data_IF_764315354877
#
_entry.id   IF_764315354877
#
_cell.length_a   1.000
_cell.length_b   1.000
_cell.length_c   1.000
_cell.angle_alpha   90.00
_cell.angle_beta   90.00
_cell.angle_gamma   90.00
#
_symmetry.space_group_name_H-M   'P 1'
#
loop_
_entity.id
_entity.type
_entity.pdbx_description
1 polymer ?
#
# COMPACT_ATOMS: atom_id res chain seq x y z
N UNK A 1 -25.90 6.07 -5.91
CA UNK A 1 -24.89 6.75 -6.38
C UNK A 1 -24.18 7.24 -5.45
N UNK A 2 -22.77 6.70 -4.77
CA UNK A 2 -21.53 7.17 -3.55
C UNK A 2 -21.33 8.39 -3.95
N UNK A 3 -21.52 9.27 -3.02
CA UNK A 3 -21.21 10.80 -3.02
C UNK A 3 -19.84 11.10 -3.05
N UNK A 4 -19.30 12.10 -3.87
CA UNK A 4 -17.70 12.40 -3.79
C UNK A 4 -16.87 12.13 -2.27
N UNK A 5 -17.67 12.68 -1.35
CA UNK A 5 -17.20 13.14 0.48
C UNK A 5 -17.05 11.44 0.86
N UNK A 6 -17.94 10.45 0.52
CA UNK A 6 -17.79 9.36 1.14
C UNK A 6 -16.22 9.13 0.43
N UNK A 7 -16.11 8.70 -0.97
CA UNK A 7 -14.43 8.62 -1.18
C UNK A 7 -13.68 9.07 -0.75
N UNK A 8 -13.61 10.01 -0.55
CA UNK A 8 -12.65 11.34 0.34
C UNK A 8 -12.25 10.28 1.85
N UNK A 9 -13.49 10.30 2.62
CA UNK A 9 -13.73 9.50 3.87
C UNK A 9 -13.25 7.94 3.44
N UNK A 10 -13.29 7.33 2.53
CA UNK A 10 -12.90 6.12 2.20
C UNK A 10 -11.33 6.12 2.35
N UNK A 11 -10.41 6.78 1.32
CA UNK A 11 -9.20 6.88 0.78
C UNK A 11 -8.45 7.61 2.18
N UNK A 12 -8.77 7.90 2.60
CA UNK A 12 -8.31 8.71 4.27
C UNK A 12 -8.24 7.50 5.16
N UNK A 13 -9.60 6.73 5.52
CA UNK A 13 -9.05 5.42 6.06
C UNK A 13 -8.88 4.56 5.75
N UNK A 14 -8.16 4.22 4.38
CA UNK A 14 -7.35 3.39 3.92
C UNK A 14 -5.96 3.54 4.00
N UNK A 15 -5.85 5.23 3.53
CA UNK A 15 -4.09 5.74 3.95
C UNK A 15 -4.03 4.90 5.37
N UNK A 16 -4.99 5.95 6.32
CA UNK A 16 -4.48 5.71 7.47
C UNK A 16 -3.78 4.12 8.30
N UNK A 17 -4.98 3.27 7.64
CA UNK A 17 -5.08 2.12 8.07
C UNK A 17 -3.33 1.20 7.25
N UNK A 18 -3.15 1.60 5.96
CA UNK A 18 -2.07 1.11 5.63
C UNK A 18 -0.73 2.14 6.43
N UNK A 19 -1.03 3.29 6.89
CA UNK A 19 0.11 4.05 7.89
C UNK A 19 0.57 2.67 9.26
N UNK A 20 -0.82 2.46 9.58
CA UNK A 20 -1.16 1.44 10.84
C UNK A 20 -0.34 0.67 10.73
N UNK A 21 -1.02 0.01 9.54
CA UNK A 21 0.05 -1.91 9.13
C UNK A 21 1.47 -1.07 8.71
N UNK A 22 1.96 -0.26 8.43
CA UNK A 22 3.28 -0.19 8.09
C UNK A 22 4.17 0.45 9.37
N UNK A 23 3.31 0.77 10.40
CA UNK A 23 3.89 1.10 12.06
C UNK A 23 3.67 -0.39 12.35
N UNK A 24 3.30 -1.11 12.50
CA UNK A 24 2.50 -2.89 12.66
C UNK A 24 4.02 -3.60 11.99
N UNK A 25 4.09 -3.16 10.93
CA UNK A 25 5.63 -4.29 10.15
C UNK A 25 6.31 -4.26 10.46
N UNK A 26 6.97 -2.36 11.26
CA UNK A 26 8.12 -1.62 11.82
C UNK A 26 8.56 -2.01 12.91
N UNK A 27 7.42 -2.45 13.92
CA UNK A 27 7.77 -2.47 15.26
C UNK A 27 7.67 -4.01 15.59
N UNK A 28 6.45 -4.75 15.24
CA UNK A 28 6.25 -5.49 15.90
C UNK A 28 6.10 -7.16 14.12
N UNK A 29 7.10 -6.82 13.44
CA UNK A 29 7.75 -7.98 12.93
C UNK A 29 8.02 -9.71 12.89
N UNK A 30 8.13 -9.65 14.29
CA UNK A 30 8.86 -10.70 15.28
C UNK A 30 7.78 -11.42 16.39
N UNK A 31 6.45 -10.83 16.14
CA UNK A 31 5.21 -11.28 17.27
C UNK A 31 4.93 -12.50 16.08
N UNK A 32 4.26 -13.24 17.16
CA UNK A 32 4.02 -14.04 16.39
C UNK A 32 2.48 -14.12 15.84
N UNK A 33 2.05 -12.68 15.64
CA UNK A 33 0.66 -12.78 15.20
C UNK A 33 1.44 -12.51 13.73
N UNK A 34 2.62 -11.63 13.58
CA UNK A 34 3.10 -11.68 12.75
C UNK A 34 3.77 -12.11 11.63
N UNK A 35 4.24 -13.56 11.94
CA UNK A 35 4.81 -14.49 11.67
C UNK A 35 3.55 -15.21 10.88
N UNK A 36 2.01 -15.48 11.70
CA UNK A 36 0.66 -16.05 11.23
C UNK A 36 0.67 -15.69 10.11
N UNK A 37 0.38 -13.86 10.19
CA UNK A 37 -0.21 -12.91 9.17
C UNK A 37 0.94 -13.20 7.48
N UNK A 38 1.79 -13.23 7.91
CA UNK A 38 3.11 -12.67 7.15
C UNK A 38 3.86 -13.68 6.76
N UNK A 39 5.10 -13.69 7.69
CA UNK A 39 6.23 -14.66 7.41
C UNK A 39 6.25 -15.87 7.40
N UNK A 40 4.96 -16.46 7.52
CA UNK A 40 4.69 -18.01 7.13
C UNK A 40 4.11 -18.04 6.01
N UNK A 41 3.58 -17.15 5.39
CA UNK A 41 3.16 -16.88 3.85
C UNK A 41 4.37 -16.82 2.85
N UNK A 42 5.29 -15.95 3.46
CA UNK A 42 6.54 -15.63 2.32
C UNK A 42 7.79 -16.50 2.29
N UNK A 43 8.15 -16.99 3.60
CA UNK A 43 9.46 -17.55 3.80
C UNK A 43 9.67 -18.85 3.62
N UNK A 44 8.02 -19.46 2.93
CA UNK A 44 8.40 -20.64 2.09
C UNK A 44 8.60 -20.52 0.50
N UNK A 45 8.36 -19.95 -0.17
CA UNK A 45 9.06 -19.22 -1.47
C UNK A 45 10.27 -18.96 -1.46
N UNK A 46 10.97 -18.40 -0.59
CA UNK A 46 12.35 -18.62 -0.10
C UNK A 46 13.45 -19.62 0.36
N UNK A 47 12.84 -20.38 0.93
CA UNK A 47 13.73 -21.43 1.95
C UNK A 47 13.30 -22.39 2.13
N UNK A 48 11.96 -22.80 1.17
CA UNK A 48 11.63 -24.28 1.34
C UNK A 48 10.90 -24.63 2.78
N UNK A 49 10.63 -23.87 3.31
CA UNK A 49 10.85 -24.31 4.80
C UNK A 49 11.59 -24.85 6.20
N UNK A 50 13.01 -24.43 5.82
CA UNK A 50 13.77 -24.58 6.56
C UNK A 50 13.86 -23.79 7.16
N UNK A 51 14.52 -23.75 8.77
CA UNK A 51 14.09 -22.86 9.70
C UNK A 51 15.73 -21.82 8.95
N UNK A 52 15.13 -20.94 9.81
CA UNK A 52 15.83 -19.45 8.86
C UNK A 52 17.18 -19.29 10.20
N UNK A 53 18.34 -19.22 9.65
CA UNK A 53 19.69 -18.95 10.53
C UNK A 53 19.54 -17.69 11.38
N UNK A 54 19.99 -17.30 12.02
CA UNK A 54 19.90 -16.07 13.33
C UNK A 54 20.38 -14.82 12.13
N UNK A 55 21.50 -15.15 11.28
CA UNK A 55 21.89 -13.69 10.71
C UNK A 55 20.45 -13.02 9.60
N UNK A 56 19.72 -14.64 8.78
CA UNK A 56 18.55 -13.99 8.04
C UNK A 56 17.40 -13.76 8.72
N UNK A 57 17.20 -14.15 9.90
CA UNK A 57 16.13 -13.74 10.96
C UNK A 57 16.51 -11.77 11.27
N UNK A 58 17.73 -11.46 11.26
CA UNK A 58 17.91 -10.21 11.52
C UNK A 58 18.09 -9.60 10.28
N UNK A 59 18.39 -9.54 9.09
CA UNK A 59 18.49 -8.87 7.88
C UNK A 59 17.12 -9.12 7.89
N UNK A 60 15.74 -9.99 7.78
CA UNK A 60 14.47 -9.94 7.66
C UNK A 60 13.78 -8.98 8.48
N UNK A 61 14.08 -8.94 9.68
CA UNK A 61 13.70 -7.88 10.85
C UNK A 61 14.07 -6.35 10.07
N UNK A 62 15.10 -6.07 9.94
CA UNK A 62 15.56 -4.85 9.32
C UNK A 62 15.10 -4.80 7.95
N UNK A 63 14.92 -5.69 7.00
CA UNK A 63 13.45 -5.51 5.46
C UNK A 63 12.67 -5.21 6.34
N UNK A 64 11.92 -5.46 6.84
CA UNK A 64 10.23 -5.15 7.60
C UNK A 64 10.50 -4.19 7.91
N UNK A 65 11.62 -3.58 8.94
CA UNK A 65 11.39 -2.56 9.74
C UNK A 65 11.60 -0.95 8.56
N UNK A 66 12.13 -1.40 7.47
CA UNK A 66 12.50 -0.11 6.21
C UNK A 66 11.19 -0.10 5.72
N UNK A 67 10.51 -1.48 5.09
CA UNK A 67 9.82 -1.46 4.77
C UNK A 67 8.20 -0.76 5.26
N UNK A 68 8.15 -1.10 6.58
CA UNK A 68 6.82 -0.64 7.74
C UNK A 68 7.13 0.70 7.66
N UNK A 69 8.25 1.63 7.78
CA UNK A 69 8.69 2.58 8.05
C UNK A 69 8.31 3.41 6.35
N UNK A 70 8.30 2.65 5.49
CA UNK A 70 7.88 3.62 3.83
C UNK A 70 6.35 3.08 4.03
N UNK A 71 5.92 2.13 4.13
CA UNK A 71 4.29 2.06 4.33
C UNK A 71 3.75 3.27 5.28
N UNK A 72 4.51 3.47 6.58
CA UNK A 72 3.84 4.84 7.07
C UNK A 72 4.34 6.18 6.41
N UNK A 73 5.31 6.21 5.43
CA UNK A 73 5.58 7.58 4.77
C UNK A 73 4.26 7.71 4.23
N UNK A 74 4.61 6.75 2.74
CA UNK A 74 2.94 6.81 2.18
C UNK A 74 2.06 7.18 2.26
N UNK A 75 1.59 5.72 3.40
CA UNK A 75 0.15 6.19 3.97
C UNK A 75 -0.21 7.68 4.51
N UNK A 76 0.62 8.00 5.32
CA UNK A 76 0.60 9.75 5.64
C UNK A 76 0.37 10.89 4.32
N UNK A 77 1.28 10.59 3.45
CA UNK A 77 1.67 11.04 1.87
C UNK A 77 0.07 11.52 1.51
N UNK A 78 -0.29 10.02 1.13
CA UNK A 78 -1.97 9.96 0.37
C UNK A 78 -2.73 10.88 1.29
N UNK A 79 -3.00 10.74 2.77
CA UNK A 79 -3.79 11.04 3.54
C UNK A 79 -4.19 12.43 3.13
N UNK A 80 -2.87 13.46 3.32
CA UNK A 80 -2.72 14.70 3.32
C UNK A 80 -2.92 15.02 1.89
N UNK A 81 -2.43 14.34 0.78
CA UNK A 81 -3.18 14.48 -0.48
C UNK A 81 -4.19 14.53 -1.01
N UNK A 82 -5.24 13.49 0.00
CA UNK A 82 -6.76 13.21 0.02
C UNK A 82 -7.25 14.14 0.83
N UNK A 83 -6.84 14.68 2.04
CA UNK A 83 -7.71 15.48 2.63
C UNK A 83 -7.51 16.89 1.91
N UNK A 84 -6.53 17.27 0.93
CA UNK A 84 -6.59 18.55 0.53
C UNK A 84 -6.88 18.81 -0.45
N UNK A 85 -5.71 18.39 -1.47
CA UNK A 85 -5.55 18.74 -3.01
C UNK A 85 -6.67 17.83 -4.11
N UNK A 86 -6.75 16.20 -3.20
CA UNK A 86 -7.61 15.56 -4.16
C UNK A 86 -9.28 16.23 -3.42
N UNK A 87 -9.46 16.84 -2.59
CA UNK A 87 -11.00 17.17 -2.47
C UNK A 87 -10.99 18.30 -2.87
N UNK A 88 -10.13 19.18 -2.84
CA UNK A 88 -10.39 20.85 -3.53
C UNK A 88 -10.36 20.27 -5.39
N UNK A 89 -10.42 18.83 -5.79
CA UNK A 89 -10.52 18.33 -7.17
C UNK A 89 -9.19 18.66 -8.09
N UNK A 90 -7.88 19.34 -7.34
CA UNK A 90 -6.81 19.29 -8.01
C UNK A 90 -6.38 18.47 -9.47
N UNK A 91 -6.10 18.73 -10.24
CA UNK A 91 -5.74 17.56 -11.06
C UNK A 91 -4.33 16.75 -10.74
N UNK A 92 -3.62 17.37 -10.13
CA UNK A 92 -2.45 16.95 -10.29
C UNK A 92 -2.13 15.47 -8.90
N UNK A 93 -3.54 15.84 -8.39
CA UNK A 93 -3.66 15.04 -7.05
C UNK A 93 -4.04 13.57 -7.46
N UNK A 94 -5.12 13.76 -8.21
CA UNK A 94 -5.78 12.52 -9.39
C UNK A 94 -4.50 11.61 -10.13
N UNK A 95 -3.46 12.66 -10.35
CA UNK A 95 -2.58 12.03 -11.20
C UNK A 95 -1.50 11.43 -10.81
N UNK A 96 -1.21 11.95 -9.64
CA UNK A 96 -0.20 11.58 -8.19
C UNK A 96 -0.62 10.05 -7.77
N UNK A 97 -1.64 10.21 -7.18
CA UNK A 97 -2.04 9.19 -6.92
C UNK A 97 -2.32 7.57 -7.95
N UNK A 98 -2.98 8.19 -9.15
CA UNK A 98 -2.79 6.96 -10.35
C UNK A 98 -1.72 6.62 -10.68
N UNK A 99 -1.12 7.71 -10.90
CA UNK A 99 0.23 6.98 -11.55
C UNK A 99 1.53 6.77 -10.65
N UNK A 100 1.73 6.94 -9.40
CA UNK A 100 2.43 6.86 -8.57
C UNK A 100 2.08 5.06 -7.72
N UNK A 101 0.66 4.95 -7.72
CA UNK A 101 0.45 3.60 -7.05
C UNK A 101 -0.01 2.48 -8.27
N UNK A 102 0.08 3.14 -9.68
CA UNK A 102 -0.09 1.89 -10.79
C UNK A 102 1.41 1.49 -11.09
N UNK A 103 2.29 2.70 -10.97
CA UNK A 103 3.41 2.03 -11.16
C UNK A 103 4.42 1.33 -10.04
N UNK A 104 3.94 1.74 -8.87
CA UNK A 104 4.08 0.76 -7.58
C UNK A 104 3.81 -0.72 -7.61
N UNK A 105 2.33 -0.80 -8.14
CA UNK A 105 1.44 -1.51 -8.05
C UNK A 105 2.27 -2.78 -9.31
N UNK A 106 2.53 -2.12 -10.24
CA UNK A 106 3.26 -3.03 -11.53
C UNK A 106 4.77 -3.63 -11.19
N UNK A 107 5.08 -2.83 -10.47
CA UNK A 107 6.78 -3.22 -9.84
C UNK A 107 6.73 -4.14 -9.20
N UNK A 108 5.64 -3.83 -7.98
CA UNK A 108 5.77 -5.01 -7.49
C UNK A 108 5.11 -6.22 -7.14
N UNK A 109 4.13 -6.34 -8.09
CA UNK A 109 3.32 -7.52 -8.59
C UNK A 109 4.36 -8.64 -9.31
N UNK A 110 5.21 -7.18 -10.66
CA UNK A 110 6.23 -7.92 -11.19
C UNK A 110 7.39 -8.99 -10.58
N UNK A 111 7.53 -8.50 -9.16
CA UNK A 111 8.32 -8.61 -8.37
C UNK A 111 8.00 -9.69 -7.75
N UNK A 112 6.68 -10.27 -6.84
CA UNK A 112 6.57 -10.82 -6.05
C UNK A 112 6.09 -12.17 -7.32
N UNK A 113 5.70 -12.24 -8.49
CA UNK A 113 5.05 -13.27 -8.99
C UNK A 113 6.62 -13.92 -9.69
N UNK A 114 7.91 -12.75 -10.02
CA UNK A 114 9.12 -13.42 -10.19
C UNK A 114 10.11 -14.45 -9.66
N UNK A 115 9.55 -14.18 -7.94
CA UNK A 115 10.04 -14.54 -6.51
C UNK A 115 8.71 -15.82 -5.81
N UNK A 116 7.50 -16.15 -6.74
CA UNK A 116 6.67 -16.93 -6.64
C UNK A 116 6.10 -16.72 -5.25
N UNK A 117 5.84 -15.40 -4.66
CA UNK A 117 5.50 -14.98 -3.62
C UNK A 117 4.32 -14.74 -3.60
N UNK A 118 3.11 -15.58 -4.41
CA UNK A 118 1.62 -15.25 -4.06
C UNK A 118 0.99 -14.64 -3.29
N UNK A 119 1.28 -14.81 -1.99
CA UNK A 119 0.93 -13.74 -1.04
C UNK A 119 0.63 -12.41 -0.80
N UNK A 120 1.82 -11.82 -1.20
CA UNK A 120 2.33 -10.76 -1.30
C UNK A 120 1.51 -9.96 -2.60
N UNK A 121 1.37 -10.65 -3.59
CA UNK A 121 0.67 -10.41 -4.94
C UNK A 121 -0.86 -10.30 -4.99
N UNK A 122 -1.25 -10.96 -4.10
CA UNK A 122 -2.68 -11.15 -4.19
C UNK A 122 -3.09 -10.23 -2.95
N UNK A 123 -2.72 -9.92 -1.79
CA UNK A 123 -2.46 -8.55 -0.80
C UNK A 123 -1.97 -7.87 -1.40
N UNK A 124 -1.23 -7.30 -1.91
CA UNK A 124 -1.22 -6.08 -2.61
C UNK A 124 -2.02 -5.71 -3.66
N UNK A 125 -2.84 -6.14 -4.87
CA UNK A 125 -3.35 -6.35 -5.14
C UNK A 125 -5.15 -5.70 -4.98
N UNK A 126 -5.20 -6.30 -3.70
CA UNK A 126 -6.27 -5.94 -2.92
C UNK A 126 -6.17 -4.56 -2.22
N UNK A 127 -5.05 -3.99 -1.74
CA UNK A 127 -4.86 -2.93 -1.03
C UNK A 127 -4.97 -1.96 -2.38
N UNK A 128 -4.07 -2.41 -3.76
CA UNK A 128 -4.18 -1.59 -5.03
C UNK A 128 -5.86 -1.29 -4.84
N UNK A 129 -6.91 -2.45 -4.86
CA UNK A 129 -7.79 -1.70 -5.84
C UNK A 129 -8.44 -1.10 -4.53
N UNK A 130 -8.70 -0.40 -3.49
CA UNK A 130 -9.04 -0.52 -2.29
C UNK A 130 -8.96 1.25 -2.78
N UNK A 131 -8.01 1.85 -3.21
CA UNK A 131 -7.65 2.71 -3.57
C UNK A 131 -7.85 3.20 -5.20
N UNK A 132 -7.67 2.54 -6.08
CA UNK A 132 -7.79 2.83 -7.72
C UNK A 132 -9.61 3.09 -7.95
N UNK A 133 -10.00 2.16 -7.53
CA UNK A 133 -11.45 1.93 -7.43
C UNK A 133 -12.34 3.35 -7.20
N UNK A 134 -12.12 4.19 -5.89
CA UNK A 134 -12.11 5.31 -5.38
C UNK A 134 -11.63 6.38 -6.63
N UNK A 135 -10.39 5.96 -7.22
CA UNK A 135 -10.23 6.69 -8.85
C UNK A 135 -10.82 6.48 -9.41
N UNK A 136 -11.33 5.70 -10.25
CA UNK A 136 -11.67 5.58 -11.41
C UNK A 136 -13.44 6.12 -11.05
N UNK A 137 -13.77 6.18 -10.10
CA UNK A 137 -15.67 5.99 -9.84
C UNK A 137 -15.41 8.04 -9.51
N UNK A 138 -14.35 8.49 -9.19
CA UNK A 138 -14.07 9.92 -8.69
C UNK A 138 -13.67 10.63 -10.07
N UNK A 139 -13.21 10.10 -11.02
CA UNK A 139 -12.27 10.75 -12.46
C UNK A 139 -12.96 12.04 -12.74
N UNK A 140 -14.51 11.91 -12.59
CA UNK A 140 -15.20 13.02 -13.48
C UNK A 140 -15.29 14.28 -13.00
N UNK A 141 -15.21 14.13 -11.51
CA UNK A 141 -14.70 15.58 -10.72
C UNK A 141 -13.10 16.20 -11.45
N UNK A 142 -12.46 15.70 -11.72
CA UNK A 142 -11.03 15.90 -12.09
C UNK A 142 -11.10 17.01 -13.18
N UNK A 143 -12.07 17.17 -13.74
CA UNK A 143 -11.55 17.72 -15.21
C UNK A 143 -11.53 19.01 -14.93
N UNK A 144 -10.37 19.45 -16.02
CA UNK A 144 -10.23 20.60 -16.47
C UNK A 144 -11.23 21.57 -16.49
N UNK A 145 -11.67 22.94 -15.81
CA UNK A 145 -11.89 23.22 -16.24
C UNK A 145 -10.88 24.36 -17.05
N UNK A 146 -11.14 25.15 -18.24
CA UNK A 146 -11.01 25.77 -18.93
C UNK A 146 -10.88 27.08 -18.16
N UNK A 147 -9.99 27.59 -17.71
CA UNK A 147 -9.99 29.20 -17.42
C UNK A 147 -10.21 29.75 -18.63
N UNK A 148 -11.58 30.28 -18.82
CA UNK A 148 -12.35 31.28 -19.38
C UNK A 148 -11.82 32.87 -19.00
#
# INVERSE_FOLDING_TARGET
>A
MIKFDNWIVWLKIVSLVFAAFGVFMALFNRTHVFDIMFSSQIDPAFFGGSELSGEMIRFQQWIYGVLGATCVLVGIMIFFIVDNSYRNKERWAWNCLLLGLAAWMLIDLSVSLYFSVYFNAAFNAVLFAAIIVPLLFTRKYFSIKEAT
#
